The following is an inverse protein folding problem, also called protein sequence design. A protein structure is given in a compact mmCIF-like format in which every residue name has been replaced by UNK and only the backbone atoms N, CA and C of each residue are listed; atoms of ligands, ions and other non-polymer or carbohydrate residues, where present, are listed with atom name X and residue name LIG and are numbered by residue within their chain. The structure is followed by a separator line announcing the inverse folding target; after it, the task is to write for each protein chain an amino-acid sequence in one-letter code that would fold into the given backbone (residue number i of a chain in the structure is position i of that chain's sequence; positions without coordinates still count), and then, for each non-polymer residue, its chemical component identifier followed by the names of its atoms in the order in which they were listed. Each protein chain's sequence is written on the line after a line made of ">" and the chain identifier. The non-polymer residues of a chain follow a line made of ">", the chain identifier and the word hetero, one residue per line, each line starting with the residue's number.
data_IF_393504573169
#
_entry.id   IF_393504573169
#
_cell.length_a   1.000
_cell.length_b   1.000
_cell.length_c   1.000
_cell.angle_alpha   90.00
_cell.angle_beta   90.00
_cell.angle_gamma   90.00
#
_symmetry.space_group_name_H-M   'P 1'
#
loop_
_entity.id
_entity.type
_entity.pdbx_description
1 polymer ?
#
# COMPACT_ATOMS: atom_id res chain seq x y z
N UNK A 1 17.39 -1.88 10.04
CA UNK A 1 18.52 -2.83 9.29
C UNK A 1 19.35 -2.12 8.03
N UNK A 2 18.35 -2.47 6.76
CA UNK A 2 18.86 -1.76 5.42
C UNK A 2 19.62 -0.52 5.49
N UNK A 3 18.64 0.64 6.06
CA UNK A 3 19.38 2.02 6.06
C UNK A 3 20.23 2.15 6.76
N UNK A 4 20.58 1.18 8.13
CA UNK A 4 21.96 1.63 8.87
C UNK A 4 23.05 0.36 8.24
N UNK A 5 22.66 -0.46 7.67
CA UNK A 5 23.29 -0.84 6.48
C UNK A 5 23.81 -0.14 5.06
N UNK A 6 23.39 0.88 4.92
CA UNK A 6 23.49 1.67 3.82
C UNK A 6 24.26 3.38 4.60
N UNK A 7 24.32 3.02 5.87
CA UNK A 7 24.85 4.57 7.24
C UNK A 7 23.84 5.82 7.10
N UNK A 8 22.99 5.02 6.65
CA UNK A 8 21.90 6.63 6.35
C UNK A 8 21.18 6.37 7.86
N UNK A 9 21.12 7.42 8.83
CA UNK A 9 20.53 7.93 9.73
C UNK A 9 19.20 7.62 10.13
N UNK A 10 18.32 6.53 10.16
CA UNK A 10 17.15 6.80 10.44
C UNK A 10 16.29 7.70 10.63
N UNK A 11 16.68 8.38 12.22
CA UNK A 11 16.28 9.52 12.52
C UNK A 11 16.40 10.22 11.97
N UNK A 12 17.54 11.32 10.84
CA UNK A 12 17.60 12.08 9.77
C UNK A 12 16.46 11.86 9.20
N UNK A 13 15.98 10.96 8.67
CA UNK A 13 14.68 10.79 7.56
C UNK A 13 13.39 11.11 8.25
N UNK A 14 13.13 12.40 7.55
CA UNK A 14 11.46 12.66 8.04
C UNK A 14 10.81 11.86 7.92
N UNK A 15 10.14 10.57 8.47
CA UNK A 15 9.19 9.52 7.90
C UNK A 15 8.28 10.70 8.67
N UNK A 16 6.98 10.85 7.48
CA UNK A 16 5.42 11.25 8.27
C UNK A 16 4.90 9.79 7.99
N UNK A 17 4.48 9.36 9.37
CA UNK A 17 3.74 8.35 9.87
C UNK A 17 2.16 8.34 8.92
N UNK A 18 1.67 7.27 8.48
CA UNK A 18 0.13 7.48 7.44
C UNK A 18 -0.49 6.65 8.30
N UNK A 19 -0.43 6.07 9.99
CA UNK A 19 -0.97 5.27 10.47
C UNK A 19 -2.52 5.13 11.13
N UNK A 20 -2.27 6.73 11.51
CA UNK A 20 -3.91 7.47 11.59
C UNK A 20 -5.10 7.68 10.10
N UNK A 21 -4.10 7.85 9.09
CA UNK A 21 -4.76 7.17 7.55
C UNK A 21 -5.26 5.98 7.44
N UNK A 22 -4.43 4.80 7.51
CA UNK A 22 -4.70 3.50 7.87
C UNK A 22 -5.84 2.79 8.54
N UNK A 23 -6.03 3.66 9.87
CA UNK A 23 -6.95 3.00 11.00
C UNK A 23 -8.45 4.10 10.24
N UNK A 24 -8.10 4.87 9.89
CA UNK A 24 -9.31 5.87 9.38
C UNK A 24 -10.12 4.85 8.11
N UNK A 25 -9.31 4.27 7.28
CA UNK A 25 -9.77 3.54 6.44
C UNK A 25 -10.41 2.04 6.79
N UNK A 26 -9.22 0.97 7.80
CA UNK A 26 -9.48 0.38 7.85
C UNK A 26 -9.18 -0.85 9.11
N UNK A 27 -9.34 0.31 10.21
CA UNK A 27 -9.23 0.63 11.65
C UNK A 27 -10.69 -0.31 11.88
N UNK A 28 -10.45 -1.11 12.60
CA UNK A 28 -11.36 -2.07 13.75
C UNK A 28 -11.64 -1.37 15.06
N UNK A 29 -13.22 -1.41 15.56
CA UNK A 29 -14.29 -1.33 14.53
C UNK A 29 -14.79 -0.59 14.05
N UNK A 30 -14.23 0.72 14.26
CA UNK A 30 -14.78 1.77 13.46
C UNK A 30 -14.12 2.69 11.97
N UNK A 31 -13.16 2.06 11.58
CA UNK A 31 -12.56 2.33 10.46
C UNK A 31 -13.70 2.21 9.14
N UNK A 32 -13.54 3.14 8.13
CA UNK A 32 -14.43 3.57 7.15
C UNK A 32 -14.93 1.78 6.36
N UNK A 33 -14.14 1.06 6.29
CA UNK A 33 -14.17 -0.40 5.40
C UNK A 33 -15.07 -0.82 6.65
N UNK A 34 -15.38 -1.30 8.02
CA UNK A 34 -15.87 -1.61 8.84
C UNK A 34 -17.40 -1.68 9.21
N UNK A 35 -17.24 0.20 8.86
CA UNK A 35 -18.81 0.68 9.05
C UNK A 35 -19.84 0.88 7.34
N UNK A 36 -18.97 0.24 6.46
CA UNK A 36 -19.53 0.27 5.58
C UNK A 36 -19.95 -1.27 5.35
N UNK A 37 -18.85 -2.13 5.80
CA UNK A 37 -19.61 -3.28 5.90
C UNK A 37 -20.65 -3.89 6.70
N UNK A 38 -20.79 -2.88 8.37
CA UNK A 38 -21.88 -2.86 8.80
C UNK A 38 -22.98 -2.28 8.35
N UNK A 39 -23.23 -1.54 7.59
CA UNK A 39 -24.39 -0.62 7.06
C UNK A 39 -24.48 -1.46 5.89
N UNK A 40 -23.71 -2.58 5.08
CA UNK A 40 -24.17 -3.41 4.27
C UNK A 40 -25.23 -4.05 4.91
N UNK A 41 -24.90 -4.77 6.25
CA UNK A 41 -26.17 -6.14 6.67
C UNK A 41 -27.08 -5.78 7.23
N UNK A 42 -27.24 -4.28 7.52
CA UNK A 42 -28.05 -3.52 8.19
C UNK A 42 -29.35 -3.84 7.41
N UNK A 43 -30.53 -4.24 7.51
CA UNK A 43 -31.92 -4.32 6.81
C UNK A 43 -32.69 -3.13 6.09
N UNK A 44 -32.47 -1.69 6.93
CA UNK A 44 -32.86 -0.89 5.91
C UNK A 44 -31.42 0.02 5.89
N UNK A 45 -30.20 -0.07 5.99
CA UNK A 45 -29.07 0.61 5.18
C UNK A 45 -29.07 1.23 4.59
N UNK A 46 -27.86 2.61 4.26
CA UNK A 46 -28.22 3.28 3.59
C UNK A 46 -27.09 4.16 3.03
N UNK A 47 -26.94 4.91 1.84
CA UNK A 47 -25.52 5.79 1.62
C UNK A 47 -25.51 6.67 2.71
N UNK A 48 -26.16 7.24 2.87
CA UNK A 48 -26.63 8.79 4.26
C UNK A 48 -26.07 7.85 5.35
N UNK A 49 -27.10 6.91 5.12
CA UNK A 49 -26.73 6.53 7.10
C UNK A 49 -25.10 5.85 7.46
N UNK A 50 -24.55 5.14 6.25
CA UNK A 50 -23.04 5.00 6.15
C UNK A 50 -22.04 6.35 6.36
N UNK A 51 -23.13 7.19 5.71
CA UNK A 51 -21.81 8.85 5.70
C UNK A 51 -21.95 9.18 7.07
N UNK A 52 -23.15 9.19 8.06
CA UNK A 52 -23.54 9.33 9.08
C UNK A 52 -22.74 9.31 10.05
N UNK A 53 -22.60 8.04 9.90
CA UNK A 53 -21.47 6.64 11.13
C UNK A 53 -20.55 7.04 10.91
N UNK A 54 -20.33 7.62 9.82
CA UNK A 54 -18.27 7.47 9.48
C UNK A 54 -18.48 9.36 10.03
N UNK A 55 -19.29 10.38 9.87
CA UNK A 55 -19.39 11.66 10.42
C UNK A 55 -18.99 11.66 12.08
N UNK A 56 -20.05 10.93 12.61
CA UNK A 56 -19.99 10.78 14.06
C UNK A 56 -18.86 10.26 14.81
N UNK A 57 -17.63 8.98 13.73
CA UNK A 57 -16.57 8.35 14.30
C UNK A 57 -15.66 9.72 14.09
N UNK A 58 -14.71 10.12 12.81
CA UNK A 58 -14.14 10.83 12.75
C UNK A 58 -14.58 12.14 11.83
N UNK A 59 -15.94 12.82 11.99
CA UNK A 59 -15.67 13.81 11.93
C UNK A 59 -15.88 14.95 12.92
N UNK A 60 -16.34 16.29 13.13
CA UNK A 60 -15.80 17.55 13.72
C UNK A 60 -14.37 17.40 14.40
N UNK A 61 -12.95 17.29 13.40
CA UNK A 61 -12.45 17.24 13.77
C UNK A 61 -10.99 16.63 14.76
N UNK A 62 -12.14 15.05 14.82
CA UNK A 62 -11.35 13.54 15.39
C UNK A 62 -10.58 13.00 14.55
N UNK A 63 -10.41 13.16 13.25
CA UNK A 63 -9.44 12.80 12.62
C UNK A 63 -8.83 13.86 11.46
N UNK A 64 -7.84 14.29 11.30
CA UNK A 64 -7.03 15.43 10.54
C UNK A 64 -7.10 14.71 9.24
N UNK A 65 -7.51 13.53 8.82
CA UNK A 65 -7.41 13.29 7.58
C UNK A 65 -8.79 13.03 6.59
N UNK A 66 -9.86 12.95 7.73
CA UNK A 66 -10.90 12.94 7.55
C UNK A 66 -12.20 14.49 7.58
N UNK A 67 -12.55 14.65 6.32
CA UNK A 67 -13.14 16.43 6.53
C UNK A 67 -14.60 16.54 5.52
N UNK A 68 -15.87 16.66 6.67
CA UNK A 68 -17.25 16.79 6.09
C UNK A 68 -17.43 18.66 5.21
N UNK A 69 -17.28 18.57 3.89
CA UNK A 69 -17.72 20.00 3.82
C UNK A 69 -18.67 20.68 4.31
N UNK A 70 -18.56 21.45 4.35
CA UNK A 70 -19.42 22.49 4.72
C UNK A 70 -20.62 22.61 4.08
N UNK A 71 -21.74 21.98 4.02
CA UNK A 71 -22.80 22.26 3.01
C UNK A 71 -23.42 23.47 2.83
N UNK A 72 -22.84 24.39 1.37
CA UNK A 72 -23.21 25.54 0.66
C UNK A 72 -24.00 25.23 -0.75
N UNK A 73 -24.03 23.60 -1.16
CA UNK A 73 -24.61 23.22 -2.46
C UNK A 73 -25.25 21.82 -2.12
N UNK A 74 -26.31 21.87 -2.56
CA UNK A 74 -27.00 20.64 -2.78
C UNK A 74 -26.30 18.99 -3.25
N UNK A 75 -25.24 19.70 -3.54
CA UNK A 75 -24.27 18.45 -4.41
C UNK A 75 -22.99 17.96 -3.45
N UNK A 76 -23.08 18.32 -2.47
CA UNK A 76 -21.95 18.25 -1.24
C UNK A 76 -22.59 17.39 0.02
N UNK A 77 -24.12 17.21 -0.05
CA UNK A 77 -24.67 16.49 0.97
C UNK A 77 -24.19 14.85 1.36
N UNK A 78 -23.75 14.74 -0.17
CA UNK A 78 -23.31 13.25 0.04
C UNK A 78 -21.87 12.91 0.41
N UNK A 79 -20.89 14.34 -0.18
CA UNK A 79 -19.39 14.18 0.09
C UNK A 79 -18.73 13.90 1.36
N UNK A 80 -17.80 13.79 1.41
CA UNK A 80 -16.60 13.76 2.70
C UNK A 80 -15.40 14.08 1.66
N UNK A 81 -14.57 14.65 2.25
CA UNK A 81 -12.76 14.57 1.79
C UNK A 81 -12.32 13.71 2.65
N UNK A 82 -11.17 13.03 1.56
CA UNK A 82 -10.20 12.16 2.51
C UNK A 82 -8.87 12.68 2.13
N UNK A 83 -7.77 13.01 3.43
CA UNK A 83 -6.25 13.53 3.15
C UNK A 83 -5.88 12.41 2.20
N UNK A 84 -5.21 12.59 1.55
CA UNK A 84 -4.51 11.31 0.71
C UNK A 84 -2.96 11.83 1.25
N UNK A 85 -1.74 10.86 0.73
CA UNK A 85 -0.94 11.20 0.71
C UNK A 85 -0.23 11.89 -0.27
N UNK A 86 -0.77 12.00 -1.74
CA UNK A 86 -0.52 12.79 -3.10
C UNK A 86 -1.61 13.78 -3.03
N UNK A 87 -2.81 14.08 -2.50
CA UNK A 87 -3.50 15.40 -1.68
C UNK A 87 -5.17 14.61 -1.48
N UNK A 88 -5.84 15.67 -1.42
CA UNK A 88 -7.28 15.53 -1.07
C UNK A 88 -7.93 15.28 -1.91
N UNK A 89 -9.06 14.17 -2.20
CA UNK A 89 -9.77 13.54 -2.62
C UNK A 89 -11.16 13.58 -2.14
N UNK A 90 -12.08 14.24 -2.91
CA UNK A 90 -13.60 13.86 -2.59
C UNK A 90 -14.46 13.42 -2.70
N UNK A 91 -14.97 12.14 -2.07
CA UNK A 91 -16.06 11.42 -2.34
C UNK A 91 -17.17 11.19 -2.29
N UNK A 92 -18.39 11.03 -3.46
CA UNK A 92 -19.53 10.85 -3.29
C UNK A 92 -20.41 9.78 -3.05
N UNK A 93 -20.99 9.66 -1.80
CA UNK A 93 -20.98 7.64 -1.40
C UNK A 93 -22.14 7.27 -2.09
N UNK A 94 -23.10 7.99 -3.12
CA UNK A 94 -24.24 7.34 -3.96
C UNK A 94 -24.00 5.99 -4.91
N UNK A 95 -24.69 4.63 -4.34
CA UNK A 95 -24.35 3.67 -5.10
C UNK A 95 -23.36 2.82 -3.88
N UNK A 96 -22.89 3.06 -3.02
CA UNK A 96 -21.72 2.51 -2.23
C UNK A 96 -22.28 1.29 -1.45
N UNK A 97 -22.92 1.57 -0.99
CA UNK A 97 -23.96 0.40 -0.22
C UNK A 97 -23.87 -0.99 -1.74
N UNK A 98 -24.37 -0.42 -2.66
CA UNK A 98 -25.31 -1.48 -3.53
C UNK A 98 -23.77 -2.05 -4.28
N UNK A 99 -22.77 -0.85 -5.00
CA UNK A 99 -21.40 -1.87 -5.28
C UNK A 99 -20.65 -2.76 -4.48
N UNK A 100 -21.01 -2.42 -3.00
CA UNK A 100 -20.30 -2.69 -1.46
C UNK A 100 -20.75 -4.40 -1.35
N UNK A 101 -21.86 -4.35 -1.38
CA UNK A 101 -22.64 -5.63 -1.18
C UNK A 101 -22.27 -6.48 -1.70
N UNK A 102 -21.64 -6.97 -3.14
CA UNK A 102 -21.23 -7.66 -4.32
C UNK A 102 -21.68 -8.91 -4.01
N UNK A 103 -22.44 -9.08 -3.58
CA UNK A 103 -23.55 -10.83 -3.06
C UNK A 103 -24.77 -10.76 -4.02
N UNK A 104 -24.70 -12.29 -5.04
CA UNK A 104 -26.61 -12.26 -5.74
C UNK A 104 -26.92 -12.57 -4.68
N UNK A 105 -28.36 -11.76 -5.03
CA UNK A 105 -29.98 -11.90 -4.02
C UNK A 105 -29.62 -13.89 -4.10
N UNK A 106 -30.49 -13.98 -3.21
CA UNK A 106 -30.82 -15.27 -3.28
C UNK A 106 -31.78 -15.80 -4.47
N UNK A 107 -33.55 -15.08 -4.21
CA UNK A 107 -33.73 -15.19 -5.55
C UNK A 107 -33.04 -15.30 -6.85
N UNK A 108 -32.21 -14.45 -7.09
CA UNK A 108 -31.81 -14.23 -8.58
C UNK A 108 -30.74 -15.49 -8.05
N UNK A 109 -29.83 -16.06 -7.61
CA UNK A 109 -29.29 -17.04 -7.54
C UNK A 109 -30.18 -18.52 -7.71
N UNK A 110 -31.42 -18.57 -7.35
CA UNK A 110 -32.43 -19.58 -7.18
C UNK A 110 -32.64 -19.51 -8.90
N UNK A 111 -32.68 -18.47 -9.41
CA UNK A 111 -33.17 -18.15 -10.79
C UNK A 111 -32.16 -19.05 -11.72
N UNK A 112 -30.88 -18.68 -11.63
CA UNK A 112 -29.43 -18.71 -12.11
C UNK A 112 -29.23 -20.37 -12.04
N UNK A 113 -29.01 -20.99 -10.88
CA UNK A 113 -29.26 -22.56 -10.66
C UNK A 113 -30.31 -22.98 -11.10
N UNK A 114 -31.61 -22.81 -11.11
CA UNK A 114 -33.13 -23.20 -12.38
C UNK A 114 -32.89 -23.11 -13.58
N UNK A 115 -32.07 -22.19 -14.13
CA UNK A 115 -32.05 -22.43 -15.90
C UNK A 115 -31.22 -23.38 -15.94
N UNK A 116 -32.20 -23.36 -17.70
CA UNK A 116 -32.04 -24.40 -18.79
C UNK A 116 -30.43 -24.29 -19.35
N UNK A 117 -29.91 -23.37 -19.12
CA UNK A 117 -28.70 -22.63 -19.82
C UNK A 117 -27.51 -23.04 -18.70
N UNK A 118 -26.59 -24.56 -19.31
CA UNK A 118 -25.48 -24.74 -18.58
C UNK A 118 -24.35 -24.31 -17.99
N UNK A 119 -23.88 -23.20 -18.97
CA UNK A 119 -23.40 -22.36 -18.64
C UNK A 119 -23.69 -21.22 -17.48
N UNK A 120 -24.87 -21.44 -17.04
CA UNK A 120 -25.32 -20.54 -16.28
C UNK A 120 -25.00 -20.96 -14.69
N UNK A 121 -25.59 -22.36 -15.04
CA UNK A 121 -25.82 -23.47 -13.34
C UNK A 121 -24.51 -23.56 -13.19
N UNK A 122 -23.22 -23.20 -13.91
CA UNK A 122 -21.69 -23.89 -13.34
C UNK A 122 -21.30 -22.24 -13.07
N UNK A 123 -21.70 -21.40 -13.01
CA UNK A 123 -20.58 -19.80 -13.27
C UNK A 123 -19.95 -19.98 -11.55
N UNK A 124 -18.93 -19.68 -11.45
CA UNK A 124 -17.75 -19.67 -10.35
C UNK A 124 -18.91 -18.95 -9.63
N UNK A 125 -19.33 -18.75 -8.49
CA UNK A 125 -20.09 -18.02 -7.63
C UNK A 125 -21.42 -18.05 -7.43
N UNK A 126 -21.89 -18.72 -8.14
CA UNK A 126 -23.52 -19.12 -8.16
C UNK A 126 -23.78 -20.16 -7.56
N UNK A 127 -22.66 -20.84 -7.87
CA UNK A 127 -22.74 -22.74 -7.46
C UNK A 127 -22.20 -22.46 -5.49
N UNK A 128 -20.54 -21.91 -5.29
CA UNK A 128 -20.06 -21.83 -4.27
C UNK A 128 -20.66 -21.63 -3.30
N UNK A 129 -21.57 -20.70 -3.26
CA UNK A 129 -22.11 -19.51 -2.05
C UNK A 129 -23.11 -20.31 -1.40
N UNK A 130 -23.48 -21.78 -2.12
CA UNK A 130 -24.75 -22.20 -1.15
C UNK A 130 -24.31 -22.14 0.37
N UNK A 131 -25.27 -21.38 1.38
CA UNK A 131 -25.07 -21.97 2.61
C UNK A 131 -26.14 -23.10 2.61
N UNK A 132 -24.74 -24.22 3.25
CA UNK A 132 -25.26 -25.27 3.80
C UNK A 132 -26.36 -25.25 4.57
N UNK A 133 -28.07 -25.39 4.78
CA UNK A 133 -28.91 -25.47 5.27
C UNK A 133 -28.53 -26.42 6.20
N UNK A 134 -27.91 -26.11 6.95
CA UNK A 134 -28.07 -27.14 8.55
C UNK A 134 -29.23 -27.73 8.57
N UNK A 135 -29.23 -29.20 8.02
CA UNK A 135 -30.78 -30.11 8.52
C UNK A 135 -31.16 -29.35 10.32
N UNK A 136 -32.23 -29.02 9.99
CA UNK A 136 -33.06 -28.60 11.49
C UNK A 136 -33.31 -30.19 11.94
N UNK A 137 -32.50 -30.74 12.38
CA UNK A 137 -32.87 -31.98 13.64
C UNK A 137 -33.26 -31.18 14.76
N UNK A 138 -34.57 -31.35 14.69
CA UNK A 138 -35.36 -31.02 16.00
C UNK A 138 -34.41 -31.52 17.36
N UNK A 139 -34.26 -30.87 18.38
CA UNK A 139 -33.37 -30.81 19.37
C UNK A 139 -33.53 -29.61 20.75
N UNK A 140 -35.05 -29.48 21.26
CA UNK A 140 -35.53 -28.56 22.36
C UNK A 140 -34.34 -28.87 23.19
N UNK A 141 -33.30 -27.67 23.11
CA UNK A 141 -32.78 -27.46 24.07
C UNK A 141 -32.38 -25.81 24.69
N UNK A 142 -32.74 -25.59 25.83
CA UNK A 142 -32.98 -24.28 26.61
C UNK A 142 -31.36 -23.75 27.00
N UNK A 143 -31.38 -22.69 26.65
CA UNK A 143 -30.81 -21.77 27.60
C UNK A 143 -28.96 -21.65 26.96
N UNK A 144 -28.87 -20.32 25.96
CA UNK A 144 -27.03 -20.01 25.86
C UNK A 144 -27.56 -18.52 25.24
N UNK A 145 -27.25 -17.72 25.77
CA UNK A 145 -27.05 -16.15 24.52
C UNK A 145 -25.93 -16.40 24.49
N UNK A 146 -25.85 -17.23 23.28
CA UNK A 146 -24.61 -16.80 22.15
C UNK A 146 -24.89 -16.64 20.72
N UNK A 147 -24.22 -15.63 20.20
CA UNK A 147 -24.68 -15.10 19.00
C UNK A 147 -24.63 -16.32 17.89
N UNK A 148 -25.31 -16.34 17.30
CA UNK A 148 -25.94 -17.21 16.13
C UNK A 148 -25.22 -16.58 14.97
N UNK A 149 -24.01 -17.05 14.73
CA UNK A 149 -22.95 -16.77 13.30
C UNK A 149 -23.44 -17.57 12.32
N UNK A 150 -24.92 -16.77 11.82
CA UNK A 150 -24.85 -17.11 10.36
C UNK A 150 -23.83 -16.54 9.52
N UNK A 151 -23.56 -17.49 8.56
CA UNK A 151 -22.72 -17.29 7.58
C UNK A 151 -22.78 -15.80 6.95
N UNK A 152 -22.76 -14.96 7.38
CA UNK A 152 -23.01 -13.33 6.95
C UNK A 152 -22.03 -13.48 5.35
N UNK A 153 -23.31 -13.23 4.37
CA UNK A 153 -22.77 -12.95 2.94
C UNK A 153 -21.41 -12.00 2.78
N UNK A 154 -20.33 -12.35 2.21
CA UNK A 154 -19.14 -11.43 2.44
C UNK A 154 -19.72 -10.45 1.49
N UNK A 155 -19.08 -9.06 2.00
CA UNK A 155 -18.94 -7.75 1.24
C UNK A 155 -17.57 -7.80 0.26
N UNK A 156 -18.18 -7.24 -1.04
CA UNK A 156 -16.74 -6.79 -1.59
C UNK A 156 -15.44 -6.66 -1.28
N UNK A 157 -15.60 -5.54 -0.14
CA UNK A 157 -14.68 -5.13 0.77
C UNK A 157 -13.61 -6.00 1.67
N UNK A 158 -14.66 -7.32 2.06
CA UNK A 158 -13.93 -8.28 3.13
C UNK A 158 -13.55 -9.07 1.88
N UNK A 159 -14.16 -9.42 0.58
CA UNK A 159 -12.97 -9.83 -0.19
C UNK A 159 -11.79 -9.51 -0.48
N UNK A 160 -12.00 -8.46 -1.08
CA UNK A 160 -10.65 -7.75 -1.55
C UNK A 160 -9.80 -7.83 -0.20
N UNK A 161 -10.25 -7.62 0.73
CA UNK A 161 -9.31 -7.17 2.10
C UNK A 161 -8.55 -9.11 2.22
N UNK A 162 -8.81 -9.82 1.94
CA UNK A 162 -8.47 -11.51 1.95
C UNK A 162 -7.27 -11.47 1.44
N UNK A 163 -7.58 -11.27 0.04
CA UNK A 163 -6.93 -11.29 -1.66
C UNK A 163 -5.47 -10.66 -1.25
N UNK A 164 -5.90 -9.14 -0.62
CA UNK A 164 -4.84 -8.19 -0.19
C UNK A 164 -3.72 -8.98 0.39
N UNK A 165 -4.03 -9.53 1.51
CA UNK A 165 -3.93 -9.85 2.32
C UNK A 165 -2.76 -11.23 1.81
N UNK A 166 -3.63 -11.70 1.28
CA UNK A 166 -2.91 -13.52 0.60
C UNK A 166 -1.47 -12.52 -0.61
N UNK A 167 -1.99 -11.45 -1.35
CA UNK A 167 -0.86 -11.19 -1.75
C UNK A 167 -0.09 -10.65 -0.99
N UNK A 168 0.00 -9.86 -0.44
CA UNK A 168 1.03 -9.21 0.43
C UNK A 168 2.21 -10.18 1.50
N UNK A 169 1.29 -11.28 1.34
CA UNK A 169 1.82 -12.69 2.14
C UNK A 169 3.05 -13.25 0.99
N UNK A 170 2.44 -13.34 -0.24
CA UNK A 170 3.25 -13.84 -1.45
C UNK A 170 3.84 -13.02 -1.79
N UNK A 171 4.13 -11.82 -1.84
CA UNK A 171 5.07 -10.41 -2.24
C UNK A 171 6.20 -10.47 -1.22
N UNK A 172 5.73 -10.89 0.63
CA UNK A 172 6.67 -10.82 1.18
C UNK A 172 7.88 -12.00 1.48
N UNK A 173 7.31 -13.19 0.52
CA UNK A 173 7.84 -14.85 0.88
C UNK A 173 9.10 -14.88 -0.37
N UNK A 174 9.13 -13.32 -1.52
CA UNK A 174 9.79 -13.70 -2.59
C UNK A 174 10.89 -12.05 -2.55
N UNK A 175 11.52 -12.27 -3.50
CA UNK A 175 12.86 -11.02 -3.29
C UNK A 175 11.59 -10.22 -4.84
N UNK A 176 10.65 -9.42 -3.98
CA UNK A 176 10.60 -8.62 -5.53
C UNK A 176 10.77 -7.19 -5.47
N UNK A 177 11.25 -7.07 -6.97
CA UNK A 177 11.30 -5.77 -7.63
C UNK A 177 10.51 -4.88 -8.16
N UNK A 178 10.86 -4.00 -7.84
CA UNK A 178 9.43 -2.58 -8.36
C UNK A 178 10.02 -1.76 -9.47
N UNK A 179 9.35 -2.12 -10.87
CA UNK A 179 9.50 -1.01 -12.07
C UNK A 179 8.38 -0.07 -12.24
N UNK A 180 8.87 0.98 -11.95
CA UNK A 180 7.48 2.40 -12.11
C UNK A 180 7.74 2.91 -13.44
N UNK A 181 6.71 3.21 -14.47
CA UNK A 181 6.55 3.28 -15.07
C UNK A 181 6.08 4.78 -15.34
N UNK A 182 6.99 6.01 -15.63
CA UNK A 182 6.15 7.56 -15.85
C UNK A 182 6.24 8.01 -17.59
N UNK A 183 4.88 8.25 -17.24
CA UNK A 183 4.23 8.83 -18.50
C UNK A 183 4.52 10.42 -19.04
N UNK A 184 5.37 10.40 -20.15
CA UNK A 184 5.66 11.27 -20.30
C UNK A 184 4.67 12.87 -20.36
N UNK A 185 3.42 12.40 -21.12
CA UNK A 185 2.30 12.59 -21.52
C UNK A 185 1.22 12.43 -21.34
N UNK A 186 -0.26 12.64 -21.15
CA UNK A 186 -1.13 11.83 -21.50
C UNK A 186 -1.60 11.51 -22.58
N UNK A 187 -1.06 12.15 -23.61
CA UNK A 187 -1.48 12.20 -25.25
C UNK A 187 -0.89 11.12 -25.86
N UNK A 188 0.53 10.43 -25.20
CA UNK A 188 1.28 9.31 -26.05
C UNK A 188 1.71 9.54 -27.39
N UNK A 189 2.12 11.04 -27.23
CA UNK A 189 2.87 11.46 -28.14
C UNK A 189 4.34 11.59 -28.15
N UNK A 190 5.12 11.85 -29.34
CA UNK A 190 6.64 11.18 -29.23
C UNK A 190 6.92 12.77 -28.94
N UNK A 191 8.05 13.21 -28.29
CA UNK A 191 8.44 14.61 -28.34
C UNK A 191 7.67 15.89 -27.30
N UNK A 192 6.67 14.91 -26.80
CA UNK A 192 6.04 15.96 -26.33
C UNK A 192 5.95 15.91 -24.22
N UNK A 193 6.42 16.61 -23.73
CA UNK A 193 6.75 16.93 -22.58
C UNK A 193 5.89 17.43 -21.30
N UNK A 194 4.89 16.78 -20.77
CA UNK A 194 4.55 17.67 -19.76
C UNK A 194 4.34 17.58 -18.40
N UNK A 195 5.47 18.46 -17.94
CA UNK A 195 6.40 18.37 -16.57
C UNK A 195 5.38 18.09 -15.29
N UNK A 196 3.99 18.78 -15.69
CA UNK A 196 3.20 18.87 -14.43
C UNK A 196 2.66 17.33 -14.36
N UNK A 197 2.08 17.00 -15.75
CA UNK A 197 1.36 15.41 -15.41
C UNK A 197 2.50 14.35 -14.68
N UNK A 198 4.24 14.93 -15.34
CA UNK A 198 5.09 13.81 -14.14
C UNK A 198 5.60 14.29 -13.23
N UNK A 199 5.50 15.56 -12.71
CA UNK A 199 6.18 15.74 -11.10
C UNK A 199 4.38 15.15 -10.73
N UNK A 200 3.46 15.15 -11.02
CA UNK A 200 2.24 14.72 -10.42
C UNK A 200 2.61 12.98 -10.07
N UNK A 201 2.71 12.17 -11.25
CA UNK A 201 3.19 10.89 -10.96
C UNK A 201 4.51 10.50 -10.33
N UNK A 202 5.95 11.50 -9.87
CA UNK A 202 6.49 11.27 -9.20
C UNK A 202 6.10 11.67 -7.27
N UNK A 203 5.26 12.32 -7.51
CA UNK A 203 4.79 12.39 -5.45
C UNK A 203 3.69 11.15 -5.60
N UNK A 204 2.92 10.73 -6.43
CA UNK A 204 2.34 9.79 -6.31
C UNK A 204 3.03 7.94 -6.36
N UNK A 205 3.45 7.96 -6.84
CA UNK A 205 4.83 6.71 -6.75
C UNK A 205 5.54 6.80 -5.33
N UNK A 206 5.80 8.20 -4.76
CA UNK A 206 6.76 7.98 -3.63
C UNK A 206 8.40 8.02 -4.09
N UNK A 207 8.67 8.10 -5.61
CA UNK A 207 9.75 8.33 -5.90
C UNK A 207 10.79 9.86 -5.46
N UNK A 208 9.90 11.00 -5.03
CA UNK A 208 10.73 12.27 -4.44
C UNK A 208 11.13 11.47 -3.57
N UNK A 209 10.75 11.03 -2.18
CA UNK A 209 11.28 10.70 -0.94
C UNK A 209 12.08 9.38 -1.25
N UNK A 210 12.14 8.46 -2.05
CA UNK A 210 13.07 7.26 -2.35
C UNK A 210 14.27 8.12 -2.76
N UNK A 211 14.14 9.00 -3.91
CA UNK A 211 15.27 10.26 -4.25
C UNK A 211 15.97 11.02 -2.90
N UNK A 212 15.47 11.43 -2.01
CA UNK A 212 15.77 12.69 -1.21
C UNK A 212 16.35 10.96 0.02
N UNK A 213 15.88 10.30 0.70
CA UNK A 213 16.67 8.63 1.17
C UNK A 213 17.79 8.66 0.11
N UNK A 214 17.93 8.27 -0.97
CA UNK A 214 18.98 7.71 -1.57
C UNK A 214 20.37 8.96 -1.50
N UNK A 215 19.87 10.32 -1.56
CA UNK A 215 20.63 11.06 -0.99
C UNK A 215 21.57 11.38 -0.04
N UNK A 216 20.75 10.84 0.97
CA UNK A 216 21.40 11.10 2.14
C UNK A 216 22.20 9.52 2.92
N UNK A 217 22.52 8.73 1.61
CA UNK A 217 23.26 7.97 2.16
C UNK A 217 24.00 7.66 0.81
N UNK A 218 24.76 6.38 0.26
CA UNK A 218 25.66 6.03 -0.78
C UNK A 218 25.13 6.05 -1.36
N UNK A 219 25.06 6.82 -2.67
CA UNK A 219 24.26 6.60 -3.96
C UNK A 219 24.74 5.48 -4.90
N UNK A 220 25.99 4.88 -5.03
CA UNK A 220 26.77 3.89 -5.50
C UNK A 220 27.53 3.45 -4.34
N UNK A 221 26.98 1.66 -4.45
CA UNK A 221 27.83 0.51 -3.80
C UNK A 221 28.21 0.10 -4.74
N UNK A 222 29.97 -0.18 -4.36
CA UNK A 222 30.95 -0.95 -5.14
C UNK A 222 31.52 -1.87 -4.02
N UNK A 223 31.34 -3.15 -4.31
CA UNK A 223 32.21 -4.46 -4.07
C UNK A 223 33.86 -3.86 -4.04
N UNK A 224 33.77 -4.15 -2.98
CA UNK A 224 36.09 -3.33 -2.44
C UNK A 224 36.74 -3.73 -3.47
N UNK A 225 36.75 -5.78 -3.94
CA UNK A 225 37.15 -6.33 -4.91
C UNK A 225 36.82 -5.48 -6.57
N UNK A 226 36.00 -4.96 -6.89
CA UNK A 226 35.42 -4.49 -8.39
C UNK A 226 36.23 -3.11 -8.04
N UNK A 227 36.58 -2.33 -6.98
CA UNK A 227 36.89 -1.31 -7.02
C UNK A 227 38.31 -1.26 -6.56
N UNK A 228 38.80 -2.28 -6.18
CA UNK A 228 40.33 -2.21 -6.26
C UNK A 228 40.79 -2.81 -8.23
N UNK A 229 39.92 -3.44 -8.51
CA UNK A 229 40.27 -3.98 -10.38
C UNK A 229 40.40 -2.42 -10.69
N UNK A 230 39.25 -1.71 -10.70
CA UNK A 230 38.96 -0.47 -11.30
C UNK A 230 39.98 0.34 -10.99
N UNK A 231 41.00 0.79 -9.89
CA UNK A 231 41.75 1.54 -9.53
C UNK A 231 43.01 0.37 -9.54
N UNK A 232 42.86 -0.31 -10.33
CA UNK A 232 44.37 -1.33 -10.19
C UNK A 232 45.82 -0.10 -11.26
N UNK A 233 44.91 0.69 -12.28
CA UNK A 233 45.71 1.25 -13.23
C UNK A 233 46.41 2.31 -12.53
N UNK A 234 45.34 3.20 -11.16
CA UNK A 234 46.52 4.01 -10.33
C UNK A 234 47.53 3.81 -9.72
N UNK A 235 47.09 1.85 -8.73
CA UNK A 235 48.29 1.73 -8.35
C UNK A 235 49.73 1.21 -9.00
N UNK A 236 49.61 1.71 -10.62
CA UNK A 236 50.92 1.43 -11.20
C UNK A 236 51.61 2.90 -11.51
N UNK A 237 50.48 3.64 -10.90
CA UNK A 237 51.66 5.04 -10.31
C UNK A 237 52.32 5.31 -9.49
N UNK A 238 52.09 4.51 -8.28
CA UNK A 238 52.58 4.23 -7.12
C UNK A 238 54.22 3.92 -7.01
N UNK A 239 55.33 3.97 -5.99
CA UNK A 239 56.04 4.10 -6.20
C UNK A 239 56.21 2.35 -5.58
N UNK A 240 56.91 1.74 -6.24
CA UNK A 240 57.17 0.33 -6.53
C UNK A 240 57.45 -0.69 -5.03
N UNK A 241 58.08 -0.35 -4.20
CA UNK A 241 58.21 -0.25 -2.71
C UNK A 241 56.98 -0.05 -1.89
N UNK A 242 56.13 0.61 -2.28
CA UNK A 242 54.77 0.47 -1.90
C UNK A 242 53.60 -0.23 -2.27
N UNK A 243 53.27 -0.73 -3.36
CA UNK A 243 53.23 -1.39 -3.90
C UNK A 243 53.33 -2.90 -3.78
N UNK A 244 54.45 -3.34 -3.26
CA UNK A 244 55.07 -4.57 -2.61
C UNK A 244 55.34 -4.72 -1.15
N UNK A 245 54.99 -3.98 -0.16
CA UNK A 245 54.73 -3.78 1.23
C UNK A 245 53.57 -3.92 1.18
N UNK A 246 52.33 -4.06 0.66
CA UNK A 246 50.54 -3.68 0.88
C UNK A 246 50.07 -4.49 -0.16
N UNK A 247 48.74 -4.97 0.87
CA UNK A 247 47.79 -5.60 0.28
C UNK A 247 46.89 -4.40 -0.81
N UNK A 248 46.14 -4.66 -1.94
CA UNK A 248 45.75 -4.01 -2.98
C UNK A 248 44.44 -2.74 -1.85
N UNK A 249 43.59 -3.70 -1.06
CA UNK A 249 42.66 -2.79 -0.05
C UNK A 249 43.38 -1.74 0.60
N UNK A 250 44.96 -1.89 0.89
CA UNK A 250 45.38 -0.84 1.85
C UNK A 250 46.10 0.43 0.94
N UNK A 251 46.32 -0.15 -0.80
CA UNK A 251 46.76 0.77 -1.81
C UNK A 251 45.31 1.87 -1.60
N UNK A 252 44.74 1.09 -2.10
CA UNK A 252 43.28 2.00 -1.98
C UNK A 252 42.82 3.03 -1.08
N UNK A 253 43.03 2.52 0.09
CA UNK A 253 42.73 3.13 1.06
C UNK A 253 43.71 4.13 1.34
N UNK A 254 44.60 4.27 0.44
CA UNK A 254 45.90 5.17 0.36
C UNK A 254 45.71 6.55 -0.25
N UNK A 255 45.32 5.84 -1.43
CA UNK A 255 44.62 6.49 -2.70
C UNK A 255 43.39 7.80 -2.36
N UNK A 256 42.68 6.77 -1.79
CA UNK A 256 41.40 7.34 -1.06
C UNK A 256 41.93 9.22 -0.03
N UNK A 257 42.55 8.70 0.64
CA UNK A 257 43.47 9.51 1.63
C UNK A 257 44.29 10.70 1.51
N UNK A 258 44.63 10.55 -0.01
CA UNK A 258 45.35 11.67 -0.79
C UNK A 258 44.48 12.59 -1.54
N UNK A 259 43.11 12.08 -1.98
CA UNK A 259 42.14 12.95 -2.30
C UNK A 259 41.47 13.99 -0.96
N UNK A 260 41.78 14.01 0.25
CA UNK A 260 41.06 14.87 1.15
C UNK A 260 39.90 14.35 1.18
N UNK A 261 39.55 13.21 1.29
CA UNK A 261 38.54 12.53 1.91
C UNK A 261 39.16 12.48 3.87
N UNK A 262 38.00 13.15 4.42
CA UNK A 262 38.50 12.63 5.92
C UNK A 262 38.39 11.80 6.30
N UNK A 263 39.47 11.25 7.23
CA UNK A 263 39.31 9.71 7.27
C UNK A 263 38.25 9.20 8.05
N UNK A 264 37.43 10.23 8.88
CA UNK A 264 36.06 9.37 8.67
C UNK A 264 35.35 8.70 7.67
N UNK A 265 35.05 9.30 6.87
CA UNK A 265 34.64 9.17 5.49
C UNK A 265 35.25 7.83 4.82
N UNK A 266 36.16 7.64 4.37
CA UNK A 266 37.38 6.88 4.41
C UNK A 266 37.28 5.25 5.20
N UNK A 267 36.77 5.40 6.43
CA UNK A 267 36.88 4.30 7.41
C UNK A 267 35.17 3.96 7.54
N UNK A 268 34.18 4.78 6.55
CA UNK A 268 33.31 4.20 6.77
C UNK A 268 33.07 3.13 5.65
N UNK A 269 33.89 2.67 4.93
CA UNK A 269 34.13 1.66 3.92
C UNK A 269 33.76 0.57 4.97
N UNK A 270 32.78 0.31 5.20
CA UNK A 270 32.61 -1.18 5.76
C UNK A 270 33.02 -2.27 4.87
N UNK A 271 34.29 -2.90 5.67
CA UNK A 271 34.76 -4.17 4.81
C UNK A 271 33.62 -5.12 5.37
N UNK A 272 32.96 -6.23 4.39
CA UNK A 272 32.02 -7.32 4.35
C UNK A 272 33.00 -7.96 3.94
#
# INVERSE_FOLDING_TARGET
>A
MEYEEEGIDVASIGFRDNDAQVQLMDGRPFGMLSLLEEECHVPRGSDLGFLGKVDEQHGKGRNAFFVRPKVRKADMEDAFVLKHYAGEVTYHVAGWLEKSRGFLRADMRRLLITSDCHLLTNLPGVVEDEPKEEASSGGRGRGGRGGGGGKRNTTVGTKFAAELTQLVTLLNSVSSRFIRCLKPNMLKRCDCFDGEAVLRQLRYTGMLECIHIRRSGFPIKVPIAQLVEKMAPLFALMPAEERASRPPVELLKLLLMVEGASAKEALSLRVK
#
